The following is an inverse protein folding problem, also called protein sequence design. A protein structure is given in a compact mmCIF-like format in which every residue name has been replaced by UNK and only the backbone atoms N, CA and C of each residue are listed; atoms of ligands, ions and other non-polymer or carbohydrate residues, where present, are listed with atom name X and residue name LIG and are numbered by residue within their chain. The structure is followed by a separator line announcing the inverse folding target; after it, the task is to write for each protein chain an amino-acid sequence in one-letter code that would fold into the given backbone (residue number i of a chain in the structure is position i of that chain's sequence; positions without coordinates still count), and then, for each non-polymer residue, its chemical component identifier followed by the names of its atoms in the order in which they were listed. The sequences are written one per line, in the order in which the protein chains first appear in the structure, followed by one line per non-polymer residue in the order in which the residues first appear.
data_IF_095568890382
#
_entry.id   IF_095568890382
#
_cell.length_a   1.000
_cell.length_b   1.000
_cell.length_c   1.000
_cell.angle_alpha   90.00
_cell.angle_beta   90.00
_cell.angle_gamma   90.00
#
_symmetry.space_group_name_H-M   'P 1'
#
loop_
_entity.id
_entity.type
_entity.pdbx_description
1 polymer ?
#
# COMPACT_ATOMS: atom_id res chain seq x y z
N UNK A 1 -12.12 -11.01 -13.17
CA UNK A 1 -12.85 -10.21 -11.85
C UNK A 1 -10.98 -10.12 -11.71
N UNK A 2 -10.72 -8.38 -11.06
CA UNK A 2 -9.57 -7.69 -10.50
C UNK A 2 -10.11 -7.33 -9.48
N UNK A 3 -9.49 -7.05 -8.65
CA UNK A 3 -9.09 -6.66 -7.39
C UNK A 3 -8.42 -5.51 -7.47
N UNK A 4 -9.24 -4.16 -7.04
CA UNK A 4 -8.97 -2.59 -7.09
C UNK A 4 -8.18 -2.31 -6.02
N UNK A 5 -6.59 -1.52 -5.90
CA UNK A 5 -6.39 -0.96 -5.16
C UNK A 5 -6.85 0.94 -5.07
N UNK A 6 -7.62 2.20 -4.55
CA UNK A 6 -7.49 3.32 -4.66
C UNK A 6 -6.32 3.83 -3.64
N UNK A 7 -6.33 5.09 -4.58
CA UNK A 7 -4.80 5.33 -3.23
C UNK A 7 -5.47 6.96 -3.20
N UNK A 8 -5.87 7.86 -2.14
CA UNK A 8 -6.35 9.16 -1.80
C UNK A 8 -5.48 10.02 -1.59
N UNK A 9 -4.61 10.82 -1.77
CA UNK A 9 -3.72 11.72 -1.18
C UNK A 9 -4.32 13.20 -0.77
N UNK A 10 -4.78 12.77 0.67
CA UNK A 10 -5.37 14.04 1.23
C UNK A 10 -4.35 14.90 1.91
N UNK A 11 -2.83 14.46 1.63
CA UNK A 11 -1.87 15.66 1.88
C UNK A 11 -1.96 16.60 1.34
N UNK A 12 -1.23 17.89 1.53
CA UNK A 12 -1.07 18.92 0.81
C UNK A 12 0.64 19.12 -0.37
N UNK A 13 0.78 17.72 -0.02
CA UNK A 13 2.48 17.67 -0.95
C UNK A 13 1.92 16.55 -1.76
N UNK A 14 2.40 16.30 -2.91
CA UNK A 14 2.27 14.82 -3.69
C UNK A 14 3.47 13.93 -3.00
N UNK A 15 2.38 12.58 -3.66
CA UNK A 15 3.28 11.25 -3.53
C UNK A 15 3.26 10.96 -4.94
N UNK A 16 5.23 10.55 -4.27
CA UNK A 16 6.03 10.01 -5.88
C UNK A 16 6.09 8.67 -5.75
N UNK A 17 5.84 7.78 -7.21
CA UNK A 17 6.45 6.09 -6.86
C UNK A 17 7.93 6.15 -6.81
N UNK A 18 8.52 5.44 -5.90
CA UNK A 18 9.84 5.42 -5.22
C UNK A 18 10.39 3.88 -5.70
N UNK A 19 9.58 2.59 -5.08
CA UNK A 19 9.99 1.55 -5.85
C UNK A 19 8.40 0.62 -6.24
N UNK A 20 8.63 -0.47 -7.13
CA UNK A 20 7.96 -1.24 -7.15
C UNK A 20 8.15 -2.43 -7.43
N UNK A 21 7.84 -3.29 -6.71
CA UNK A 21 8.77 -4.75 -6.57
C UNK A 21 7.34 -6.02 -7.49
N UNK A 22 7.54 -6.55 -7.45
CA UNK A 22 6.32 -7.92 -8.60
C UNK A 22 7.31 -9.04 -8.42
N UNK A 23 6.33 -10.24 -7.92
CA UNK A 23 6.62 -11.16 -7.91
C UNK A 23 6.60 -12.20 -9.15
N UNK A 24 5.41 -11.36 -9.82
CA UNK A 24 5.18 -12.07 -11.18
C UNK A 24 5.17 -10.35 -12.40
N UNK A 25 5.80 -10.98 -13.18
CA UNK A 25 5.90 -9.73 -14.20
C UNK A 25 5.21 -9.12 -15.42
N UNK A 26 3.55 -9.81 -14.96
CA UNK A 26 2.74 -9.25 -15.29
C UNK A 26 1.22 -8.29 -14.85
N UNK A 27 1.70 -8.08 -13.63
CA UNK A 27 1.23 -6.24 -13.58
C UNK A 27 1.07 -5.55 -14.04
N UNK A 28 -0.09 -5.51 -15.70
CA UNK A 28 0.08 -4.53 -16.70
C UNK A 28 -1.17 -3.49 -16.30
N UNK A 29 -0.37 -3.43 -15.16
CA UNK A 29 -1.00 -1.46 -14.80
C UNK A 29 -0.27 -0.65 -14.52
N UNK A 30 0.28 0.42 -15.31
CA UNK A 30 1.30 1.49 -15.13
C UNK A 30 0.40 2.13 -13.36
N UNK A 31 1.52 2.03 -12.02
CA UNK A 31 1.25 2.00 -11.04
C UNK A 31 1.67 3.80 -11.47
N UNK A 32 0.52 4.90 -11.31
CA UNK A 32 0.78 6.18 -11.44
C UNK A 32 2.29 6.48 -10.74
N UNK A 33 2.77 7.41 -11.39
CA UNK A 33 4.25 7.72 -11.11
C UNK A 33 4.08 8.90 -10.18
N UNK A 34 3.20 9.62 -10.08
CA UNK A 34 2.51 10.52 -9.12
C UNK A 34 1.67 10.93 -8.75
N UNK A 35 0.90 11.02 -7.34
CA UNK A 35 -0.51 11.06 -6.94
C UNK A 35 -0.46 12.56 -6.19
N UNK A 36 -1.12 13.78 -6.75
CA UNK A 36 -0.86 15.15 -6.58
C UNK A 36 -2.48 15.23 -5.31
N UNK A 37 -2.05 15.47 -4.51
CA UNK A 37 -2.75 16.26 -3.90
C UNK A 37 -4.39 15.99 -4.13
N UNK A 38 -5.27 15.75 -3.07
CA UNK A 38 -6.93 15.58 -3.33
C UNK A 38 -7.34 14.52 -5.12
N UNK A 39 -6.37 14.28 -5.50
CA UNK A 39 -6.11 13.62 -6.20
C UNK A 39 -6.44 12.15 -5.73
N UNK A 40 -7.10 11.23 -6.56
CA UNK A 40 -7.79 9.55 -6.51
C UNK A 40 -6.74 9.21 -7.82
N UNK A 41 -6.40 7.84 -7.45
CA UNK A 41 -5.59 7.00 -7.92
C UNK A 41 -5.82 5.82 -7.54
N UNK A 42 -6.10 5.04 -9.30
CA UNK A 42 -6.35 3.63 -9.12
C UNK A 42 -5.95 2.55 -10.16
N UNK A 43 -5.68 1.52 -9.68
CA UNK A 43 -4.90 0.45 -10.27
C UNK A 43 -5.50 -0.91 -9.93
N UNK A 44 -5.59 -1.41 -10.70
CA UNK A 44 -6.43 -3.14 -10.79
C UNK A 44 -5.38 -4.13 -11.01
N UNK A 45 -5.65 -5.24 -10.38
CA UNK A 45 -5.01 -6.90 -10.49
C UNK A 45 -5.89 -7.54 -10.97
N UNK A 46 -5.75 -8.68 -11.67
CA UNK A 46 -6.53 -9.74 -12.21
C UNK A 46 -6.76 -10.57 -11.48
N UNK A 47 -7.86 -11.30 -10.93
CA UNK A 47 -8.17 -12.33 -9.53
C UNK A 47 -7.32 -14.22 -10.47
N UNK A 48 -7.29 -14.12 -11.52
CA UNK A 48 -6.85 -14.80 -12.59
C UNK A 48 -5.35 -15.39 -12.05
N UNK A 49 -4.34 -14.19 -11.69
CA UNK A 49 -3.22 -14.42 -11.75
C UNK A 49 -3.11 -14.39 -9.92
N UNK A 50 -1.94 -15.31 -9.44
CA UNK A 50 -1.41 -15.32 -7.82
C UNK A 50 -0.45 -14.16 -8.44
N UNK A 51 -1.04 -12.99 -7.82
CA UNK A 51 -0.23 -11.82 -7.69
C UNK A 51 0.33 -11.90 -6.22
N UNK A 52 1.69 -11.10 -6.11
CA UNK A 52 2.44 -10.82 -4.80
C UNK A 52 3.36 -9.40 -5.26
N UNK A 53 2.67 -8.55 -5.12
CA UNK A 53 3.64 -7.44 -5.30
C UNK A 53 3.51 -6.21 -4.09
N UNK A 54 4.14 -5.53 -4.28
CA UNK A 54 4.62 -4.90 -3.35
C UNK A 54 5.34 -3.05 -4.00
N UNK A 55 4.53 -1.58 -3.48
CA UNK A 55 4.72 -0.72 -3.92
C UNK A 55 5.18 0.74 -2.78
N UNK A 56 5.71 1.15 -2.99
CA UNK A 56 6.05 2.55 -2.15
C UNK A 56 6.06 4.06 -2.96
N UNK A 57 5.03 4.37 -2.27
CA UNK A 57 5.28 6.01 -2.43
C UNK A 57 5.66 6.90 -1.21
N UNK A 58 7.02 7.66 -1.99
CA UNK A 58 7.53 8.73 -1.09
C UNK A 58 6.35 9.73 -0.89
N UNK A 59 6.97 10.40 0.31
CA UNK A 59 6.00 11.89 0.37
C UNK A 59 6.70 12.75 0.01
N UNK A 60 6.69 13.60 -0.46
CA UNK A 60 7.24 14.96 -0.99
C UNK A 60 7.78 15.74 0.17
N UNK A 61 9.37 15.73 0.04
CA UNK A 61 9.78 16.86 1.53
C UNK A 61 10.11 15.80 2.35
N UNK A 62 9.75 14.72 2.63
CA UNK A 62 9.79 13.88 3.36
C UNK A 62 10.94 12.98 3.08
N UNK A 63 11.65 12.24 4.63
CA UNK A 63 12.58 10.76 4.71
C UNK A 63 11.42 9.46 4.45
N UNK A 64 10.12 10.20 4.18
CA UNK A 64 9.00 8.67 4.62
C UNK A 64 8.15 8.32 3.49
N UNK A 65 8.37 6.79 3.26
CA UNK A 65 7.16 6.43 1.81
C UNK A 65 6.21 5.94 2.66
N UNK A 66 5.09 5.63 2.23
CA UNK A 66 4.00 4.73 2.48
C UNK A 66 4.07 3.14 1.79
N UNK A 67 4.44 2.23 2.21
CA UNK A 67 4.55 0.68 1.49
C UNK A 67 3.89 0.46 1.42
N UNK A 68 3.15 -0.67 0.70
CA UNK A 68 1.82 -1.05 0.53
C UNK A 68 2.08 -2.68 -0.47
N UNK A 69 1.47 -3.50 0.03
CA UNK A 69 1.99 -4.82 -0.12
C UNK A 69 0.50 -5.29 -0.42
N UNK A 70 0.42 -6.60 -1.32
CA UNK A 70 -1.04 -7.47 -1.60
C UNK A 70 -0.18 -8.31 -2.39
N UNK A 71 -1.26 -9.06 -2.21
CA UNK A 71 -1.11 -10.54 -1.96
C UNK A 71 -2.43 -10.73 -2.22
N UNK A 72 -2.66 -11.42 -4.17
CA UNK A 72 -3.94 -12.08 -4.31
C UNK A 72 -3.40 -13.54 -5.23
N UNK A 73 -4.39 -14.02 -4.85
CA UNK A 73 -4.18 -15.75 -5.09
C UNK A 73 -5.26 -16.80 -5.03
N UNK A 74 -5.45 -18.02 -5.06
CA UNK A 74 -6.47 -19.14 -4.75
C UNK A 74 -6.79 -19.02 -3.59
N UNK A 75 -6.32 -18.66 -2.80
CA UNK A 75 -5.82 -19.02 -1.44
C UNK A 75 -6.44 -17.44 -0.85
N UNK A 76 -7.42 -16.91 -1.37
CA UNK A 76 -7.60 -15.12 -0.65
C UNK A 76 -6.83 -14.43 -1.37
N UNK A 77 -7.20 -12.68 -0.79
CA UNK A 77 -6.87 -11.85 -0.63
C UNK A 77 -6.11 -11.17 0.50
N UNK A 78 -5.15 -10.74 0.49
CA UNK A 78 -4.50 -9.82 2.09
C UNK A 78 -4.03 -9.07 1.76
N UNK A 79 -3.85 -7.60 2.28
CA UNK A 79 -3.73 -6.43 2.09
C UNK A 79 -2.84 -5.89 3.16
N UNK A 80 -1.64 -5.33 3.42
CA UNK A 80 -0.84 -4.79 4.29
C UNK A 80 -0.29 -3.45 3.68
N UNK A 81 -0.65 -2.08 4.99
CA UNK A 81 0.40 -0.80 4.14
C UNK A 81 1.19 -0.53 5.66
N UNK A 82 1.84 0.03 5.36
CA UNK A 82 2.60 1.06 6.57
C UNK A 82 3.75 2.14 6.01
N UNK A 83 4.48 2.73 7.26
CA UNK A 83 5.34 3.50 6.94
C UNK A 83 6.72 2.93 6.91
N UNK A 84 7.46 3.39 5.86
CA UNK A 84 9.16 3.26 5.85
C UNK A 84 9.51 4.31 5.84
N UNK A 85 10.97 4.75 6.46
CA UNK A 85 12.20 5.96 6.00
C UNK A 85 12.63 5.31 4.72
N UNK A 86 13.34 6.84 3.81
CA UNK A 86 14.00 6.33 2.79
C UNK A 86 15.23 6.22 3.11
N UNK A 87 16.34 5.13 2.66
CA UNK A 87 16.03 4.33 2.03
C UNK A 87 15.27 2.93 1.82
N UNK A 88 14.97 2.34 3.31
CA UNK A 88 14.57 1.63 3.78
C UNK A 88 12.98 1.01 2.73
N UNK A 89 12.57 1.65 2.29
CA UNK A 89 11.06 1.68 1.25
C UNK A 89 11.50 0.91 -0.26
N UNK A 90 12.23 -0.19 -0.38
CA UNK A 90 12.90 -0.73 -1.84
C UNK A 90 12.07 -1.56 -2.33
N UNK A 91 11.04 -2.26 -1.72
CA UNK A 91 9.69 -3.10 -2.22
C UNK A 91 9.82 -4.60 -2.25
N UNK A 92 11.45 -4.88 -2.01
CA UNK A 92 11.73 -6.69 -2.10
C UNK A 92 11.52 -7.05 -0.85
N UNK A 93 11.88 -6.84 0.41
CA UNK A 93 12.00 -7.28 1.14
C UNK A 93 10.97 -6.94 2.28
N UNK A 94 9.89 -5.95 1.69
CA UNK A 94 8.58 -5.36 2.59
C UNK A 94 7.62 -6.74 2.25
N UNK A 95 7.10 -7.16 1.69
CA UNK A 95 6.21 -7.79 1.12
C UNK A 95 6.10 -9.29 1.98
N UNK A 96 6.92 -9.37 2.34
CA UNK A 96 6.79 -11.05 3.59
C UNK A 96 7.09 -10.34 4.38
N UNK A 97 7.09 -8.85 4.93
CA UNK A 97 7.89 -8.71 6.33
C UNK A 97 6.40 -7.78 6.63
N UNK A 98 5.71 -7.23 5.56
CA UNK A 98 4.77 -6.74 6.32
C UNK A 98 3.21 -7.90 6.07
N UNK A 99 3.45 -9.41 5.80
CA UNK A 99 2.41 -9.99 5.73
C UNK A 99 2.73 -10.65 6.55
N UNK A 100 3.23 -10.60 7.33
CA UNK A 100 4.25 -11.71 8.71
C UNK A 100 3.54 -10.42 9.72
N UNK A 101 2.88 -10.74 10.55
CA UNK A 101 2.48 -9.84 11.61
C UNK A 101 3.43 -9.86 12.98
N UNK A 102 4.57 -10.86 12.85
CA UNK A 102 5.87 -11.12 13.78
C UNK A 102 6.72 -10.92 13.12
N UNK A 103 7.38 -10.56 12.08
CA UNK A 103 8.46 -10.00 11.74
C UNK A 103 8.73 -8.34 11.54
N UNK A 104 7.49 -7.73 11.12
CA UNK A 104 7.30 -6.40 11.40
C UNK A 104 7.64 -5.60 13.02
N UNK A 105 7.59 -6.35 14.27
CA UNK A 105 7.34 -5.96 15.56
C UNK A 105 8.75 -4.99 16.06
N UNK A 106 9.47 -5.10 14.68
CA UNK A 106 10.91 -5.32 15.58
C UNK A 106 11.87 -3.65 14.73
N UNK A 107 10.97 -3.05 13.59
CA UNK A 107 11.88 -1.43 13.56
C UNK A 107 10.63 -0.61 13.31
N UNK A 108 11.02 0.63 13.99
CA UNK A 108 10.68 1.43 14.90
C UNK A 108 9.35 2.65 14.09
N UNK A 109 8.90 1.89 13.21
CA UNK A 109 7.82 2.64 12.73
C UNK A 109 6.51 1.95 12.29
N UNK A 110 6.13 1.05 13.06
CA UNK A 110 4.83 0.25 13.15
C UNK A 110 3.24 0.77 12.81
N UNK A 111 2.93 0.53 11.88
CA UNK A 111 0.99 0.26 12.07
C UNK A 111 0.89 -0.72 10.70
N UNK A 112 0.42 -2.22 10.91
CA UNK A 112 -0.18 -3.04 10.13
C UNK A 112 -1.34 -2.92 9.88
N UNK A 113 -2.20 -2.85 8.74
CA UNK A 113 -3.85 -3.08 8.63
C UNK A 113 -3.48 -4.49 7.99
N UNK A 114 -3.41 -5.27 8.51
CA UNK A 114 -3.97 -6.61 8.20
C UNK A 114 -5.38 -6.82 8.03
N UNK A 115 -5.78 -6.84 7.05
CA UNK A 115 -7.61 -6.28 6.43
C UNK A 115 -8.47 -7.27 6.21
N UNK A 116 -8.40 -8.32 6.63
CA UNK A 116 -9.18 -9.37 6.66
C UNK A 116 -10.61 -9.04 6.35
N UNK A 117 -11.21 -7.65 6.96
CA UNK A 117 -12.00 -7.03 6.87
C UNK A 117 -12.78 -5.62 7.63
N UNK A 118 -13.05 -4.36 7.14
CA UNK A 118 -12.96 -3.13 8.03
C UNK A 118 -11.70 -1.91 7.88
N UNK A 119 -12.43 -0.98 8.74
CA UNK A 119 -11.19 0.31 9.05
C UNK A 119 -10.29 0.42 9.63
N UNK A 120 -8.87 0.28 9.45
CA UNK A 120 -7.51 0.39 10.11
C UNK A 120 -7.18 1.66 9.52
N UNK A 121 -6.02 2.51 10.75
CA UNK A 121 -5.50 3.75 10.92
C UNK A 121 -4.11 3.10 11.15
N UNK A 122 -3.46 4.14 10.50
CA UNK A 122 -1.81 4.05 10.85
C UNK A 122 -0.82 5.50 10.62
N UNK A 123 -0.05 5.58 11.55
CA UNK A 123 0.22 6.86 11.95
C UNK A 123 1.64 6.83 12.32
N UNK A 124 2.19 8.38 11.63
CA UNK A 124 3.93 7.96 12.19
C UNK A 124 4.16 9.92 12.05
N UNK A 125 4.42 10.62 13.12
CA UNK A 125 4.80 11.86 12.62
C UNK A 125 3.55 12.66 12.92
N UNK A 126 3.78 13.55 11.83
CA UNK A 126 2.27 14.18 11.43
C UNK A 126 1.40 13.82 10.23
N UNK A 127 1.52 12.33 10.33
CA UNK A 127 0.78 11.49 9.15
C UNK A 127 0.11 10.63 9.22
N UNK A 128 -0.97 10.39 9.16
CA UNK A 128 -1.73 9.35 9.16
C UNK A 128 -2.31 8.74 7.84
N UNK A 129 -2.29 7.30 7.95
CA UNK A 129 -3.54 6.80 6.55
C UNK A 129 -4.27 5.99 7.32
N UNK A 130 -5.48 6.45 6.34
CA UNK A 130 -6.64 5.23 6.80
C UNK A 130 -7.07 4.09 5.74
N UNK A 131 -6.79 2.90 6.40
CA UNK A 131 -7.03 1.64 5.24
C UNK A 131 -8.21 1.27 5.28
N UNK A 132 -9.23 0.95 4.58
CA UNK A 132 -10.53 -0.14 4.23
C UNK A 132 -10.21 -0.89 3.16
N UNK A 133 -10.37 -1.94 4.00
CA UNK A 133 -10.66 -3.30 2.87
C UNK A 133 -12.54 -3.51 2.74
N UNK A 134 -12.67 -3.70 1.77
CA UNK A 134 -14.71 -4.02 1.33
C UNK A 134 -14.41 -5.11 0.58
N UNK A 135 -15.14 -6.30 1.26
CA UNK A 135 -15.53 -7.49 0.97
C UNK A 135 -16.56 -7.18 -0.40
N UNK A 136 -17.91 -6.34 0.16
CA UNK A 136 -18.92 -5.84 -0.70
C UNK A 136 -18.95 -4.80 -1.94
N UNK A 137 -17.65 -4.00 -1.92
CA UNK A 137 -17.67 -3.55 -3.39
C UNK A 137 -16.43 -4.25 -4.25
N UNK A 138 -16.50 -5.50 -3.54
CA UNK A 138 -15.52 -6.24 -5.22
C UNK A 138 -14.07 -6.21 -4.31
N UNK A 139 -13.56 -6.15 -3.05
CA UNK A 139 -12.32 -6.56 -3.14
C UNK A 139 -11.68 -5.32 -3.25
N UNK A 140 -11.55 -4.08 -3.30
CA UNK A 140 -11.38 -2.99 -2.82
C UNK A 140 -10.39 -2.66 -1.61
N UNK A 141 -8.92 -2.29 -2.12
CA UNK A 141 -8.23 -1.82 -0.81
C UNK A 141 -8.55 -0.09 -0.99
N UNK A 142 -9.23 0.48 -0.39
CA UNK A 142 -8.89 2.30 0.10
C UNK A 142 -8.18 2.96 0.72
N UNK A 143 -6.89 3.02 -0.01
CA UNK A 143 -6.06 3.91 1.21
C UNK A 143 -6.25 5.66 1.14
N UNK A 144 -6.88 6.24 2.15
CA UNK A 144 -6.91 7.83 2.30
C UNK A 144 -5.25 8.37 3.46
N UNK A 145 -4.97 9.31 2.48
CA UNK A 145 -3.32 9.58 3.60
C UNK A 145 -3.63 11.15 3.74
N UNK A 146 -3.49 11.49 4.95
CA UNK A 146 -3.53 12.98 5.93
C UNK A 146 -2.13 13.09 6.76
N UNK A 147 -2.71 14.38 6.34
CA UNK A 147 -1.85 15.35 7.44
C UNK A 147 -2.45 15.39 8.95
N UNK A 148 -1.75 15.19 9.62
CA UNK A 148 -2.31 15.42 11.30
C UNK A 148 -1.94 16.67 11.80
#
# INVERSE_FOLDING_TARGET
FSSVVEIVNCLGVPLSNHKSWDCNSEVNNFLPPEIFPLHRESFSASDEMNLEATFSYEIFSTDLAIVIALKVGSGGKSFAAGFLRIPDATGEKELEALMDENQWKTHDYKTNANANEGMQSIAIRNIRAEILVSEEEKSVLKIRIFAV
#
